data_IF_441040990201
#
_entry.id   IF_441040990201
#
_cell.length_a   1.000
_cell.length_b   1.000
_cell.length_c   1.000
_cell.angle_alpha   90.00
_cell.angle_beta   90.00
_cell.angle_gamma   90.00
#
_symmetry.space_group_name_H-M   'P 1'
#
loop_
_entity.id
_entity.type
_entity.pdbx_description
1 polymer ?
#
# COMPACT_ATOMS: atom_id res chain seq x y z
N UNK A 1 22.51 61.80 -24.04
CA UNK A 1 21.07 61.50 -24.23
C UNK A 1 19.93 60.46 -23.60
N UNK A 2 20.21 60.72 -22.17
CA UNK A 2 19.37 59.60 -20.99
C UNK A 2 19.30 60.86 -20.13
N UNK A 3 19.07 61.95 -20.00
CA UNK A 3 17.91 62.72 -19.15
C UNK A 3 16.32 62.78 -19.10
N UNK A 4 16.06 62.99 -20.35
CA UNK A 4 14.68 62.65 -20.54
C UNK A 4 13.89 61.53 -20.23
N UNK A 5 14.88 60.15 -20.54
CA UNK A 5 14.10 58.74 -20.13
C UNK A 5 13.89 58.63 -18.52
N UNK A 6 15.12 59.70 -17.53
CA UNK A 6 14.29 59.29 -16.17
C UNK A 6 13.10 60.50 -15.83
N UNK A 7 13.04 61.08 -16.47
CA UNK A 7 11.79 62.55 -16.41
C UNK A 7 10.38 61.92 -16.22
N UNK A 8 9.92 60.74 -17.26
CA UNK A 8 8.73 59.75 -17.59
C UNK A 8 8.36 58.35 -17.03
N UNK A 9 9.24 58.44 -15.66
CA UNK A 9 8.72 56.80 -14.79
C UNK A 9 8.35 55.62 -15.71
N UNK A 10 9.35 55.55 -16.66
CA UNK A 10 9.85 54.18 -17.16
C UNK A 10 10.65 53.32 -16.07
N UNK A 11 9.97 52.23 -15.52
CA UNK A 11 10.21 51.11 -14.86
C UNK A 11 11.37 50.43 -15.31
N UNK A 12 12.57 50.67 -15.17
CA UNK A 12 14.09 50.24 -15.49
C UNK A 12 13.77 48.68 -15.71
N UNK A 13 13.52 47.73 -16.63
CA UNK A 13 13.99 46.56 -16.99
C UNK A 13 14.56 46.29 -15.60
N UNK A 14 14.63 44.87 -14.73
CA UNK A 14 15.06 43.95 -13.97
C UNK A 14 16.14 43.85 -14.82
N UNK A 15 17.44 43.74 -13.79
CA UNK A 15 18.75 43.29 -14.56
C UNK A 15 18.75 41.59 -14.23
N UNK A 16 19.16 40.95 -15.14
CA UNK A 16 19.12 39.39 -15.07
C UNK A 16 19.47 38.63 -13.49
N UNK A 17 20.25 39.76 -13.11
CA UNK A 17 20.46 39.12 -11.49
C UNK A 17 19.48 39.78 -10.48
N UNK A 18 18.53 40.60 -10.39
CA UNK A 18 16.93 40.88 -9.60
C UNK A 18 16.21 40.22 -9.95
N UNK A 19 16.13 39.69 -11.44
CA UNK A 19 14.90 38.32 -11.81
C UNK A 19 15.26 36.98 -11.08
N UNK A 20 16.80 36.58 -11.14
CA UNK A 20 17.10 35.35 -10.24
C UNK A 20 16.72 35.54 -8.86
N UNK A 21 17.05 36.60 -8.56
CA UNK A 21 16.92 36.57 -6.80
C UNK A 21 15.49 36.85 -6.52
N UNK A 22 14.81 37.04 -7.53
CA UNK A 22 12.98 37.23 -7.31
C UNK A 22 12.80 35.95 -7.60
N UNK A 23 13.47 35.14 -8.40
CA UNK A 23 12.86 33.10 -8.91
C UNK A 23 13.00 32.58 -7.62
N UNK A 24 14.49 33.27 -7.13
CA UNK A 24 15.09 31.79 -5.77
C UNK A 24 14.22 32.42 -4.72
N UNK A 25 13.71 33.89 -4.04
CA UNK A 25 13.07 34.11 -3.32
C UNK A 25 11.43 33.13 -3.61
N UNK A 26 10.92 33.82 -4.85
CA UNK A 26 9.68 32.84 -5.06
C UNK A 26 9.38 31.25 -5.12
N UNK A 27 10.57 30.73 -4.74
CA UNK A 27 11.08 29.16 -5.20
C UNK A 27 11.04 28.95 -3.66
N UNK A 28 11.50 29.50 -2.62
CA UNK A 28 11.65 29.41 -1.02
C UNK A 28 10.08 29.49 -0.42
N UNK A 29 9.49 30.85 -0.80
CA UNK A 29 7.83 30.87 -0.77
C UNK A 29 7.25 29.71 -1.00
N UNK A 30 7.08 28.83 -2.49
CA UNK A 30 6.48 27.95 -2.68
C UNK A 30 6.83 26.69 -2.19
N UNK A 31 7.68 26.48 -1.71
CA UNK A 31 8.34 24.96 -1.23
C UNK A 31 8.28 25.34 0.12
N UNK A 32 8.22 26.23 0.75
CA UNK A 32 7.49 26.70 2.17
C UNK A 32 5.61 26.31 2.15
N UNK A 33 5.05 26.88 1.00
CA UNK A 33 3.76 27.18 1.05
C UNK A 33 3.60 25.22 0.86
N UNK A 34 4.33 24.78 0.48
CA UNK A 34 4.07 23.32 -0.17
C UNK A 34 3.82 22.33 0.91
N UNK A 35 5.22 22.45 1.57
CA UNK A 35 5.49 21.78 3.13
C UNK A 35 4.26 22.27 4.00
N UNK A 36 4.08 23.34 4.33
CA UNK A 36 2.70 23.81 5.28
C UNK A 36 1.71 23.13 4.60
N UNK A 37 1.12 23.42 3.40
CA UNK A 37 -0.04 23.14 2.82
C UNK A 37 -0.14 21.27 3.20
N UNK A 38 1.01 20.66 2.91
CA UNK A 38 1.31 19.27 2.98
C UNK A 38 0.95 18.43 4.87
N UNK A 39 1.39 19.58 5.47
CA UNK A 39 0.95 18.86 7.17
C UNK A 39 -0.63 19.13 7.45
N UNK A 40 -1.00 20.47 6.94
CA UNK A 40 -2.76 20.39 7.06
C UNK A 40 -2.91 19.52 6.28
N UNK A 41 -2.58 18.50 5.59
CA UNK A 41 -3.42 17.77 4.72
C UNK A 41 -3.87 18.22 3.61
N UNK A 42 -3.87 19.38 2.64
CA UNK A 42 -4.12 19.98 1.99
C UNK A 42 -3.37 19.61 0.48
N UNK A 43 -3.40 18.23 0.24
CA UNK A 43 -2.82 17.82 -0.57
C UNK A 43 -2.52 18.68 -2.17
N UNK A 44 -3.73 18.95 -2.46
CA UNK A 44 -3.66 19.26 -3.85
C UNK A 44 -3.40 20.58 -4.09
N UNK A 45 -3.54 21.78 -3.34
CA UNK A 45 -2.45 22.81 -2.79
C UNK A 45 -1.04 22.85 -3.01
N UNK A 46 -0.53 21.70 -1.84
CA UNK A 46 0.86 21.44 -1.75
C UNK A 46 1.70 20.54 -3.08
N UNK A 47 0.96 20.09 -3.84
CA UNK A 47 1.33 19.42 -5.63
C UNK A 47 1.12 20.77 -6.52
N UNK A 48 0.56 22.05 -6.38
CA UNK A 48 0.37 23.09 -7.05
C UNK A 48 1.79 24.11 -6.55
N UNK A 49 1.79 24.17 -5.50
CA UNK A 49 3.12 24.90 -5.19
C UNK A 49 4.21 23.81 -5.41
N UNK A 50 4.24 22.82 -5.41
CA UNK A 50 5.93 22.41 -5.45
C UNK A 50 6.02 22.34 -6.95
N UNK A 51 4.56 21.82 -7.99
CA UNK A 51 5.62 22.00 -9.66
C UNK A 51 5.34 23.14 -10.01
N UNK A 52 5.00 24.43 -9.17
CA UNK A 52 5.45 26.06 -9.67
C UNK A 52 6.80 26.06 -9.01
N UNK A 53 7.37 25.93 -7.80
CA UNK A 53 8.74 25.43 -7.45
C UNK A 53 9.62 25.08 -8.58
N UNK A 54 9.23 23.89 -9.10
CA UNK A 54 10.30 23.36 -10.27
C UNK A 54 10.09 24.30 -10.87
N UNK A 55 9.54 25.02 -11.77
CA UNK A 55 9.50 25.10 -12.86
C UNK A 55 10.24 26.69 -12.80
N UNK A 56 10.66 27.18 -11.50
CA UNK A 56 11.87 28.23 -10.95
C UNK A 56 13.34 27.71 -10.79
N UNK A 57 12.90 26.24 -10.50
CA UNK A 57 14.35 25.73 -9.93
C UNK A 57 14.43 24.07 -9.57
N UNK A 58 14.93 23.22 -9.94
CA UNK A 58 15.05 21.79 -10.23
C UNK A 58 15.58 21.93 -8.54
N UNK A 59 14.73 20.41 -7.79
CA UNK A 59 15.31 20.36 -6.41
C UNK A 59 14.84 18.53 -6.43
N UNK A 60 15.60 18.02 -5.88
CA UNK A 60 15.49 16.75 -5.90
C UNK A 60 14.21 17.03 -4.17
N UNK A 61 14.36 17.42 -3.44
CA UNK A 61 13.54 17.62 -2.05
C UNK A 61 11.93 17.63 -2.37
N UNK A 62 12.19 18.86 -3.13
CA UNK A 62 10.52 19.38 -4.29
C UNK A 62 9.83 18.19 -4.76
N UNK A 63 10.73 17.89 -5.43
CA UNK A 63 10.13 16.22 -6.39
C UNK A 63 9.62 15.08 -5.02
N UNK A 64 10.42 15.27 -4.26
CA UNK A 64 10.31 14.11 -2.73
C UNK A 64 8.66 14.65 -2.37
N UNK A 65 8.95 15.60 -1.70
CA UNK A 65 7.45 16.33 -1.68
C UNK A 65 6.32 16.43 -2.42
N UNK A 66 6.54 16.29 -3.26
CA UNK A 66 5.38 16.08 -4.88
C UNK A 66 5.26 14.61 -4.87
N UNK A 67 5.87 14.20 -5.47
CA UNK A 67 5.84 12.29 -4.70
C UNK A 67 4.75 11.88 -3.85
N UNK A 68 5.63 12.46 -2.89
CA UNK A 68 4.48 11.83 -1.76
C UNK A 68 3.20 12.73 -1.78
N UNK A 69 2.66 13.94 -1.91
CA UNK A 69 1.26 14.45 -2.25
C UNK A 69 1.00 13.49 -3.13
N UNK A 70 1.16 13.38 -4.24
CA UNK A 70 0.71 12.61 -5.47
C UNK A 70 0.19 11.48 -5.07
N UNK A 71 1.03 10.57 -4.43
CA UNK A 71 0.86 9.05 -3.97
C UNK A 71 -0.65 9.38 -2.68
N UNK A 72 -1.13 10.73 -2.09
CA UNK A 72 -1.70 10.98 -1.51
C UNK A 72 -3.01 10.89 -1.77
N UNK A 73 -2.64 11.60 -2.84
CA UNK A 73 -4.14 12.11 -3.72
C UNK A 73 -4.35 11.41 -4.97
N UNK A 74 -3.65 9.86 -5.08
CA UNK A 74 -3.87 8.60 -5.94
C UNK A 74 -3.69 8.93 -7.81
N UNK A 75 -2.64 10.07 -7.89
CA UNK A 75 -1.89 10.39 -8.97
C UNK A 75 -0.90 9.33 -9.05
N UNK A 76 -0.77 8.18 -9.07
CA UNK A 76 -0.09 7.52 -9.03
C UNK A 76 1.16 7.44 -9.97
N UNK A 77 0.38 7.54 -11.62
CA UNK A 77 1.53 7.48 -12.10
C UNK A 77 2.75 9.04 -12.22
N UNK A 78 1.86 10.19 -12.30
CA UNK A 78 2.54 11.13 -12.14
C UNK A 78 3.69 10.66 -10.54
N UNK A 79 3.05 10.45 -9.82
CA UNK A 79 4.34 9.82 -8.31
C UNK A 79 5.08 8.98 -9.00
N UNK A 80 5.38 8.40 -9.70
CA UNK A 80 5.93 7.29 -10.67
C UNK A 80 7.00 8.48 -11.16
N UNK A 81 6.95 9.28 -11.82
CA UNK A 81 7.10 9.87 -12.61
C UNK A 81 8.26 10.62 -12.32
N UNK A 82 7.94 11.22 -10.76
CA UNK A 82 8.83 12.36 -10.18
C UNK A 82 10.06 11.22 -9.14
N UNK A 83 9.73 10.21 -8.91
CA UNK A 83 10.68 9.15 -8.02
C UNK A 83 11.43 8.56 -9.10
N UNK A 84 11.29 8.66 -10.38
CA UNK A 84 12.20 8.21 -11.43
C UNK A 84 12.96 9.22 -11.60
N UNK A 85 13.20 10.31 -12.21
CA UNK A 85 13.74 11.37 -11.58
C UNK A 85 15.07 11.37 -10.71
N UNK A 86 13.89 10.89 -9.62
CA UNK A 86 15.02 11.13 -7.84
C UNK A 86 15.82 9.98 -8.48
N UNK A 87 15.49 9.08 -8.55
CA UNK A 87 16.28 7.26 -8.82
C UNK A 87 17.19 7.96 -9.81
N UNK A 88 17.47 8.10 -11.03
CA UNK A 88 18.04 8.80 -11.65
C UNK A 88 19.23 9.38 -11.36
N UNK A 89 19.06 10.65 -10.19
CA UNK A 89 20.28 11.63 -9.90
C UNK A 89 20.44 11.14 -8.65
N UNK A 90 19.86 9.95 -8.15
CA UNK A 90 20.14 9.09 -6.64
C UNK A 90 20.48 7.73 -6.98
N UNK A 91 21.03 6.65 -7.72
CA UNK A 91 20.64 5.45 -8.26
C UNK A 91 21.35 5.02 -6.84
N UNK A 92 22.08 5.43 -5.71
CA UNK A 92 22.44 4.77 -4.92
C UNK A 92 21.74 4.38 -3.46
N UNK A 93 20.34 5.90 -3.49
CA UNK A 93 19.07 5.92 -2.69
C UNK A 93 18.39 4.79 -2.39
N UNK A 94 18.66 3.31 -1.82
CA UNK A 94 17.59 2.61 -1.73
C UNK A 94 16.16 3.00 -1.05
N UNK A 95 15.64 3.86 -0.65
CA UNK A 95 14.44 4.17 0.27
C UNK A 95 13.76 4.70 -1.71
N UNK A 96 14.21 5.19 -2.37
CA UNK A 96 13.43 5.86 -3.48
C UNK A 96 12.81 4.47 -4.26
N UNK A 97 14.01 3.34 -4.63
CA UNK A 97 13.73 2.18 -5.11
C UNK A 97 12.70 1.17 -4.39
N UNK A 98 12.93 1.49 -3.16
CA UNK A 98 11.60 0.98 -2.29
C UNK A 98 10.15 1.52 -2.36
N UNK A 99 10.27 3.32 -2.43
CA UNK A 99 8.68 3.71 -2.71
C UNK A 99 8.00 3.67 -4.10
N UNK A 100 8.93 3.17 -4.97
CA UNK A 100 9.02 3.06 -6.75
C UNK A 100 8.30 1.89 -6.45
N UNK A 101 8.39 0.72 -6.04
CA UNK A 101 8.07 -0.55 -5.60
C UNK A 101 6.83 -0.47 -5.25
N UNK A 102 6.50 0.33 -4.06
CA UNK A 102 5.05 0.55 -3.31
C UNK A 102 4.10 1.66 -4.03
N UNK A 103 4.19 2.18 -4.75
CA UNK A 103 3.58 2.86 -6.00
C UNK A 103 3.09 1.81 -7.00
N UNK A 104 4.18 0.94 -7.72
CA UNK A 104 3.71 -0.12 -8.80
C UNK A 104 3.04 -0.48 -7.81
N UNK A 105 3.27 -1.37 -6.91
CA UNK A 105 2.29 -2.16 -6.16
C UNK A 105 0.85 -1.37 -5.87
N UNK A 106 0.71 -0.25 -5.75
CA UNK A 106 -0.89 0.56 -5.85
C UNK A 106 -1.04 0.60 -7.11
N UNK A 107 -0.81 0.60 -8.11
CA UNK A 107 -0.71 0.66 -9.24
C UNK A 107 -0.89 -0.81 -9.85
N UNK A 108 -1.29 -1.79 -9.50
CA UNK A 108 -1.13 -3.32 -9.48
C UNK A 108 -0.14 -3.67 -10.90
N UNK A 109 1.23 -3.27 -10.78
CA UNK A 109 2.00 -3.37 -12.01
C UNK A 109 3.07 -4.00 -11.18
N UNK A 110 3.14 -5.48 -11.18
CA UNK A 110 3.45 -6.46 -10.19
C UNK A 110 5.16 -6.84 -10.97
N UNK A 111 5.20 -6.37 -12.33
CA UNK A 111 6.63 -6.35 -12.48
C UNK A 111 7.71 -5.48 -12.38
N UNK A 112 6.92 -4.17 -12.39
CA UNK A 112 7.69 -2.59 -12.57
C UNK A 112 8.40 -2.62 -10.84
N UNK A 113 7.34 -3.12 -9.89
CA UNK A 113 7.11 -3.89 -8.21
C UNK A 113 8.59 -4.63 -7.97
N UNK A 114 8.62 -5.31 -8.88
CA UNK A 114 10.06 -6.19 -9.09
C UNK A 114 11.18 -6.08 -9.17
N UNK A 115 11.16 -5.47 -10.60
CA UNK A 115 11.80 -4.32 -10.76
C UNK A 115 12.87 -3.46 -9.69
N UNK A 116 12.08 -2.59 -9.41
CA UNK A 116 12.69 -1.81 -8.61
C UNK A 116 12.92 -2.14 -7.08
N UNK A 117 12.48 -3.95 -6.40
CA UNK A 117 12.84 -4.45 -5.42
C UNK A 117 14.45 -5.24 -5.80
N UNK A 118 14.35 -5.86 -6.75
CA UNK A 118 15.67 -5.48 -7.44
C UNK A 118 17.02 -4.92 -7.65
N UNK A 119 16.51 -4.28 -7.65
CA UNK A 119 17.61 -2.80 -7.74
C UNK A 119 17.57 -1.76 -5.82
N UNK A 120 16.46 -2.27 -5.12
CA UNK A 120 16.86 -1.85 -4.02
C UNK A 120 17.63 -3.13 -3.08
N UNK A 121 17.51 -4.03 -3.57
CA UNK A 121 18.11 -5.47 -3.13
C UNK A 121 19.76 -5.19 -3.70
N UNK A 122 20.04 -4.58 -4.93
CA UNK A 122 21.50 -4.63 -5.30
C UNK A 122 22.38 -3.36 -4.49
N UNK A 123 21.52 -2.72 -3.53
CA UNK A 123 21.33 -0.90 -2.76
C UNK A 123 22.28 -1.70 -1.03
N UNK A 124 21.18 -2.55 -0.89
CA UNK A 124 21.65 -2.86 0.34
C UNK A 124 20.69 -4.45 0.44
N UNK A 125 20.86 -5.51 1.06
CA UNK A 125 20.50 -6.84 0.71
C UNK A 125 20.21 -7.15 2.36
N UNK A 126 19.87 -5.91 2.87
CA UNK A 126 19.75 -6.75 4.83
C UNK A 126 18.33 -6.17 5.15
N UNK A 127 17.47 -5.55 4.16
CA UNK A 127 16.37 -5.04 4.34
C UNK A 127 15.24 -6.14 4.24
N UNK A 128 14.67 -6.78 5.48
CA UNK A 128 13.56 -7.52 5.31
C UNK A 128 11.96 -6.92 4.16
N UNK A 129 11.85 -5.68 4.79
CA UNK A 129 10.53 -5.39 3.87
C UNK A 129 11.21 -5.31 2.11
N UNK A 130 12.54 -5.03 1.54
CA UNK A 130 12.24 -5.32 0.16
C UNK A 130 12.02 -6.74 -0.26
N UNK A 131 12.45 -7.49 0.79
CA UNK A 131 11.89 -8.97 0.48
C UNK A 131 10.41 -9.64 0.33
N UNK A 132 10.07 -8.35 1.59
CA UNK A 132 8.30 -8.76 1.50
C UNK A 132 7.65 -8.51 0.22
N UNK A 133 8.28 -6.64 -0.27
CA UNK A 133 7.64 -6.40 -1.46
C UNK A 133 7.97 -7.05 -2.79
N UNK A 134 9.12 -7.79 -2.50
CA UNK A 134 9.50 -8.36 -3.67
C UNK A 134 8.37 -9.64 -4.28
N UNK A 135 8.78 -10.21 -3.02
CA UNK A 135 7.32 -11.34 -2.68
C UNK A 135 5.94 -10.97 -3.48
N UNK A 136 5.34 -10.12 -2.52
CA UNK A 136 4.16 -9.74 -3.29
C UNK A 136 4.31 -9.28 -4.55
N UNK A 137 5.32 -8.79 -5.34
CA UNK A 137 5.44 -9.01 -6.90
C UNK A 137 5.53 -10.32 -7.50
N UNK A 138 6.02 -10.64 -6.75
CA UNK A 138 5.84 -12.50 -7.46
C UNK A 138 4.70 -13.36 -7.29
N UNK A 139 3.97 -12.89 -6.59
CA UNK A 139 2.29 -13.38 -6.19
C UNK A 139 1.72 -12.91 -7.17
N UNK A 140 1.74 -11.69 -7.17
CA UNK A 140 0.82 -11.11 -8.29
C UNK A 140 1.09 -11.29 -9.84
N UNK A 141 2.85 -11.85 -9.79
CA UNK A 141 2.97 -12.36 -10.93
C UNK A 141 2.71 -14.21 -11.14
N UNK A 142 2.20 -14.60 -10.09
CA UNK A 142 1.79 -15.70 -10.05
C UNK A 142 3.11 -17.19 -10.28
N UNK A 143 4.09 -15.98 -9.34
CA UNK A 143 5.23 -17.19 -9.33
C UNK A 143 5.64 -17.21 -7.38
N UNK A 144 4.52 -18.29 -7.15
CA UNK A 144 4.90 -18.70 -5.88
C UNK A 144 5.98 -19.52 -5.11
N UNK A 145 6.38 -19.75 -6.12
CA UNK A 145 8.09 -20.69 -5.78
C UNK A 145 8.72 -19.18 -5.24
N UNK A 146 8.95 -18.00 -5.83
CA UNK A 146 9.93 -16.98 -5.58
C UNK A 146 9.25 -16.25 -4.67
N UNK A 147 8.01 -16.72 -4.14
CA UNK A 147 7.01 -16.00 -3.37
C UNK A 147 7.55 -16.29 -1.80
N UNK A 148 7.58 -17.60 -1.69
CA UNK A 148 8.28 -18.33 -0.64
C UNK A 148 9.38 -18.19 -0.45
N UNK A 149 10.35 -18.40 -1.88
CA UNK A 149 11.57 -17.91 -1.13
C UNK A 149 11.93 -16.93 -0.51
N UNK A 150 11.40 -15.64 -1.05
CA UNK A 150 11.41 -14.12 -0.54
C UNK A 150 11.05 -14.35 0.49
N UNK A 151 9.80 -14.79 0.94
CA UNK A 151 9.44 -14.20 2.37
C UNK A 151 10.15 -15.30 3.16
N UNK A 152 10.98 -16.18 2.71
CA UNK A 152 11.99 -17.33 3.63
C UNK A 152 12.81 -15.98 3.84
N UNK A 153 13.91 -15.28 2.86
CA UNK A 153 14.61 -14.32 3.27
C UNK A 153 14.56 -12.83 4.11
N UNK A 154 13.04 -12.66 4.17
CA UNK A 154 12.41 -11.72 4.89
C UNK A 154 12.76 -12.38 6.29
N UNK A 155 12.08 -12.88 6.41
CA UNK A 155 11.92 -14.33 7.93
C UNK A 155 13.18 -14.52 8.47
N UNK A 156 14.11 -14.68 7.66
CA UNK A 156 15.71 -14.84 8.40
C UNK A 156 15.93 -13.47 8.65
N UNK A 157 15.69 -12.53 7.91
CA UNK A 157 16.46 -11.29 8.29
C UNK A 157 15.66 -10.28 10.05
N UNK A 158 14.20 -10.78 9.46
CA UNK A 158 13.41 -10.16 10.72
C UNK A 158 12.69 -11.27 11.18
N UNK A 159 13.32 -11.97 12.26
CA UNK A 159 12.40 -13.10 12.41
C UNK A 159 10.95 -13.16 13.55
N UNK A 160 10.97 -11.93 13.62
CA UNK A 160 9.16 -11.28 13.96
C UNK A 160 8.46 -10.79 12.86
N UNK A 161 8.65 -11.16 11.93
CA UNK A 161 8.21 -10.46 10.18
C UNK A 161 6.56 -11.02 10.40
N UNK A 162 5.48 -10.90 11.28
CA UNK A 162 4.18 -11.59 11.10
C UNK A 162 3.73 -11.50 10.10
N UNK A 163 3.79 -10.63 9.30
CA UNK A 163 3.05 -10.50 7.67
C UNK A 163 4.16 -11.28 6.95
N UNK A 164 5.22 -11.65 7.24
CA UNK A 164 6.17 -12.40 5.88
C UNK A 164 5.44 -13.70 6.13
N UNK A 165 5.68 -14.33 7.47
CA UNK A 165 4.61 -15.61 8.00
C UNK A 165 3.04 -15.78 7.18
N UNK A 166 2.65 -14.52 7.64
CA UNK A 166 1.01 -14.70 6.92
C UNK A 166 1.08 -14.72 5.56
N UNK A 167 1.57 -14.23 4.86
CA UNK A 167 1.45 -14.29 3.61
C UNK A 167 2.35 -15.99 3.11
N UNK A 168 3.53 -15.84 3.79
CA UNK A 168 4.45 -17.55 3.29
C UNK A 168 3.25 -18.82 3.74
N UNK A 169 2.51 -18.60 5.30
CA UNK A 169 1.76 -19.84 5.37
C UNK A 169 0.44 -19.93 4.07
N UNK A 170 0.04 -18.69 3.83
CA UNK A 170 -1.20 -18.33 2.43
C UNK A 170 -0.70 -18.91 0.98
N UNK A 171 0.44 -18.40 1.18
CA UNK A 171 1.12 -19.34 -0.68
C UNK A 171 1.66 -20.59 -0.42
N UNK A 172 2.23 -21.10 0.66
CA UNK A 172 2.44 -22.50 1.17
C UNK A 172 0.85 -23.33 1.33
N UNK A 173 0.12 -22.81 1.65
CA UNK A 173 -1.35 -23.45 1.84
C UNK A 173 -1.91 -23.85 0.07
N UNK A 174 -1.66 -22.24 -0.34
CA UNK A 174 -2.49 -23.25 -1.58
C UNK A 174 -1.48 -24.11 -3.13
N UNK A 175 -0.32 -23.55 -2.70
CA UNK A 175 0.81 -24.98 -2.99
C UNK A 175 0.79 -26.36 -2.22
N UNK A 176 -0.51 -26.84 -1.35
CA UNK A 176 -0.47 -28.08 -1.04
C UNK A 176 0.47 -27.96 0.03
N UNK A 177 1.38 -27.25 0.45
CA UNK A 177 2.47 -27.33 1.29
C UNK A 177 2.28 -27.70 2.95
N UNK A 178 1.24 -28.26 3.50
CA UNK A 178 1.00 -28.30 4.68
C UNK A 178 1.32 -27.95 5.93
N UNK A 179 2.48 -28.90 5.90
CA UNK A 179 3.39 -29.00 6.97
C UNK A 179 3.92 -27.74 7.22
N UNK A 180 4.30 -27.09 6.31
CA UNK A 180 5.29 -25.85 6.40
C UNK A 180 4.24 -24.22 6.72
N UNK A 181 3.15 -24.79 5.96
CA UNK A 181 2.06 -23.88 5.98
C UNK A 181 1.62 -23.50 7.77
N UNK A 182 1.25 -25.33 8.42
CA UNK A 182 0.85 -25.44 9.46
C UNK A 182 2.24 -24.50 10.31
N UNK A 183 3.16 -24.86 10.20
CA UNK A 183 4.22 -24.54 11.01
C UNK A 183 4.16 -22.75 10.94
N UNK A 184 4.15 -21.91 10.07
CA UNK A 184 3.83 -20.63 9.85
C UNK A 184 2.60 -19.83 10.78
N UNK A 185 1.39 -20.80 10.83
CA UNK A 185 0.18 -20.81 11.57
C UNK A 185 0.23 -20.97 13.01
N UNK A 186 1.17 -21.62 13.42
CA UNK A 186 1.42 -21.88 14.64
C UNK A 186 2.33 -21.15 15.26
N UNK A 187 3.42 -20.46 14.58
CA UNK A 187 4.41 -19.34 14.84
C UNK A 187 3.34 -18.12 15.13
N UNK A 188 2.30 -17.80 14.16
CA UNK A 188 1.45 -16.59 14.10
C UNK A 188 0.69 -16.84 15.52
N UNK A 189 -0.03 -17.88 15.48
CA UNK A 189 -1.06 -17.64 16.67
C UNK A 189 -0.14 -17.79 18.25
N UNK A 190 1.19 -18.06 18.36
CA UNK A 190 1.30 -17.70 19.64
C UNK A 190 2.17 -16.14 19.21
N UNK A 191 2.25 -14.98 18.32
CA UNK A 191 2.46 -13.72 18.33
C UNK A 191 2.13 -12.95 18.04
N UNK A 192 0.64 -13.42 17.77
CA UNK A 192 -0.40 -12.45 17.04
C UNK A 192 -2.09 -13.50 16.87
N UNK A 193 -2.17 -13.88 18.32
CA UNK A 193 -3.54 -15.28 18.47
C UNK A 193 -4.58 -14.30 18.07
N UNK A 194 -5.30 -13.02 18.66
CA UNK A 194 -6.30 -12.68 17.92
C UNK A 194 -6.46 -11.69 16.34
N UNK A 195 -5.16 -12.15 15.86
CA UNK A 195 -5.46 -11.53 14.61
C UNK A 195 -6.43 -12.72 13.61
N UNK A 196 -7.58 -11.93 13.28
CA UNK A 196 -8.48 -12.68 11.99
C UNK A 196 -8.10 -13.34 10.72
N UNK A 197 -6.82 -12.74 9.97
CA UNK A 197 -6.32 -13.21 9.26
C UNK A 197 -5.14 -14.92 9.51
N UNK A 198 -4.72 -14.76 10.80
CA UNK A 198 -4.19 -15.58 11.58
C UNK A 198 -5.08 -16.90 11.54
N UNK A 199 -6.37 -16.64 12.52
CA UNK A 199 -7.60 -17.60 12.38
C UNK A 199 -7.94 -18.52 11.01
N UNK A 200 -8.17 -16.94 10.05
CA UNK A 200 -8.40 -17.61 8.87
C UNK A 200 -7.94 -18.30 8.16
N UNK A 201 -6.11 -18.30 8.31
CA UNK A 201 -5.26 -19.13 7.54
C UNK A 201 -5.36 -20.69 8.22
N UNK A 202 -5.27 -20.75 9.59
CA UNK A 202 -5.08 -22.11 10.52
C UNK A 202 -6.55 -22.83 10.42
N UNK A 203 -7.92 -22.16 10.07
CA UNK A 203 -9.05 -22.58 9.87
C UNK A 203 -9.01 -23.53 8.50
N UNK A 204 -8.27 -22.57 7.50
CA UNK A 204 -8.37 -23.40 5.58
C UNK A 204 -7.24 -24.25 6.00
N UNK A 205 -6.05 -24.27 6.60
CA UNK A 205 -5.10 -25.28 7.19
C UNK A 205 -5.91 -26.57 7.39
N UNK A 206 -6.90 -26.54 8.49
CA UNK A 206 -7.56 -27.49 9.20
C UNK A 206 -8.68 -27.75 8.18
N UNK A 207 -9.36 -27.12 7.42
CA UNK A 207 -9.99 -28.03 6.33
C UNK A 207 -9.47 -28.54 5.09
N UNK A 208 -8.46 -28.21 4.79
CA UNK A 208 -7.38 -28.88 3.56
C UNK A 208 -6.66 -30.28 4.50
N UNK A 209 -6.55 -30.13 5.55
CA UNK A 209 -6.17 -31.52 6.40
C UNK A 209 -7.50 -32.31 6.90
N UNK A 210 -8.47 -32.05 6.59
CA UNK A 210 -10.09 -33.02 6.46
C UNK A 210 -10.51 -32.71 8.05
N UNK A 211 -9.82 -31.82 8.58
CA UNK A 211 -10.68 -31.40 10.42
C UNK A 211 -11.40 -30.50 9.78
N UNK A 212 -12.37 -30.37 9.17
CA UNK A 212 -13.70 -29.98 9.10
C UNK A 212 -14.35 -29.48 10.20
N UNK A 213 -14.67 -30.22 11.44
CA UNK A 213 -14.86 -29.28 12.55
C UNK A 213 -14.48 -28.56 13.63
N UNK A 214 -13.23 -28.96 13.46
CA UNK A 214 -12.40 -28.08 13.96
C UNK A 214 -12.07 -26.58 13.49
N UNK A 215 -12.56 -26.51 12.01
CA UNK A 215 -12.68 -25.37 11.42
C UNK A 215 -13.53 -24.67 11.60
N UNK A 216 -14.79 -25.24 11.69
CA UNK A 216 -16.22 -24.81 11.95
C UNK A 216 -15.74 -24.23 13.19
N UNK A 217 -14.82 -24.48 14.17
CA UNK A 217 -14.59 -24.21 15.96
C UNK A 217 -13.88 -22.77 15.54
N UNK A 218 -12.90 -22.91 15.10
CA UNK A 218 -11.93 -21.45 14.59
C UNK A 218 -12.81 -20.65 13.75
N UNK A 219 -13.73 -21.22 12.73
CA UNK A 219 -14.53 -19.66 12.15
C UNK A 219 -15.82 -19.14 13.16
N UNK A 220 -16.20 -19.94 14.00
CA UNK A 220 -16.96 -19.67 15.01
C UNK A 220 -16.25 -18.41 15.94
N UNK A 221 -15.17 -18.53 16.25
CA UNK A 221 -14.34 -17.46 16.97
C UNK A 221 -14.62 -16.28 16.34
N UNK A 222 -13.82 -16.46 14.74
CA UNK A 222 -13.72 -15.51 13.66
C UNK A 222 -14.68 -14.21 14.13
N UNK A 223 -16.18 -15.21 14.08
CA UNK A 223 -17.07 -14.45 13.66
C UNK A 223 -17.69 -13.51 15.22
N UNK A 224 -17.10 -14.26 16.46
CA UNK A 224 -17.25 -13.72 17.76
C UNK A 224 -16.49 -12.74 17.88
N UNK A 225 -15.30 -12.56 17.33
CA UNK A 225 -14.65 -11.05 17.59
C UNK A 225 -14.71 -9.98 16.44
N UNK A 226 -15.55 -10.59 15.09
CA UNK A 226 -15.85 -9.56 13.80
C UNK A 226 -17.19 -10.27 13.47
N UNK A 227 -18.19 -9.87 13.75
CA UNK A 227 -19.47 -10.33 13.32
C UNK A 227 -19.76 -9.88 12.35
N UNK A 228 -19.11 -9.21 11.00
CA UNK A 228 -19.22 -8.73 9.57
C UNK A 228 -17.95 -9.32 8.58
N UNK A 229 -17.10 -10.43 9.83
CA UNK A 229 -16.23 -11.27 9.04
C UNK A 229 -17.16 -11.56 7.67
N UNK A 230 -16.97 -11.29 6.47
CA UNK A 230 -18.03 -12.23 5.33
C UNK A 230 -17.25 -13.65 5.03
N UNK A 231 -15.75 -13.41 5.14
CA UNK A 231 -14.94 -14.61 4.42
C UNK A 231 -15.40 -15.68 5.65
N UNK A 232 -15.27 -15.56 7.43
CA UNK A 232 -15.24 -16.42 7.89
C UNK A 232 -17.07 -17.59 7.56
N UNK A 233 -17.42 -16.41 7.51
CA UNK A 233 -19.15 -16.75 7.28
C UNK A 233 -19.04 -17.31 5.99
N UNK A 234 -18.90 -17.51 4.86
CA UNK A 234 -19.03 -18.16 3.50
C UNK A 234 -18.14 -19.41 3.41
N UNK A 235 -17.00 -19.46 4.57
CA UNK A 235 -15.79 -20.60 4.61
C UNK A 235 -16.23 -21.64 5.19
N UNK A 236 -17.31 -21.18 6.49
CA UNK A 236 -18.00 -21.81 8.00
C UNK A 236 -19.18 -22.40 6.95
N UNK A 237 -19.92 -21.87 6.12
CA UNK A 237 -21.40 -22.29 5.32
C UNK A 237 -20.85 -23.54 4.88
N UNK A 238 -19.70 -23.55 3.89
CA UNK A 238 -18.74 -24.79 3.00
C UNK A 238 -19.01 -25.73 3.58
N UNK A 239 -17.72 -25.45 5.12
CA UNK A 239 -17.81 -26.74 5.85
C UNK A 239 -18.93 -27.17 6.67
N UNK A 240 -20.16 -26.60 6.82
CA UNK A 240 -21.26 -27.46 7.64
C UNK A 240 -22.23 -27.95 6.01
N UNK A 241 -22.23 -27.08 4.91
CA UNK A 241 -22.59 -28.23 3.66
C UNK A 241 -21.82 -30.05 3.63
N UNK A 242 -20.53 -29.86 3.70
CA UNK A 242 -19.71 -30.67 3.95
C UNK A 242 -20.07 -31.61 4.83
N UNK A 243 -20.40 -30.95 6.21
CA UNK A 243 -20.84 -32.09 7.58
C UNK A 243 -22.40 -32.50 7.77
N UNK A 244 -23.21 -31.93 6.15
CA UNK A 244 -24.56 -32.19 6.35
C UNK A 244 -25.22 -31.48 7.50
N UNK A 245 -24.57 -30.62 7.91
CA UNK A 245 -25.64 -29.33 8.59
C UNK A 245 -26.00 -28.08 7.52
N UNK A 246 -27.60 -28.93 7.16
CA UNK A 246 -27.73 -28.03 5.97
C UNK A 246 -28.63 -26.57 6.41
N UNK A 247 -28.92 -26.47 7.57
CA UNK A 247 -30.11 -25.25 8.34
C UNK A 247 -28.78 -24.50 8.65
N UNK A 248 -27.73 -25.25 9.42
CA UNK A 248 -26.53 -23.67 9.81
C UNK A 248 -26.06 -22.98 8.46
N UNK A 249 -25.24 -24.28 7.42
CA UNK A 249 -25.15 -23.65 5.84
C UNK A 249 -25.88 -22.90 5.49
N UNK A 250 -27.27 -22.68 5.21
CA UNK A 250 -28.19 -21.71 4.91
C UNK A 250 -28.10 -20.17 5.57
N UNK A 251 -27.76 -20.67 7.42
CA UNK A 251 -28.21 -19.55 7.80
C UNK A 251 -26.78 -18.46 7.91
N UNK A 252 -25.83 -19.18 7.35
CA UNK A 252 -24.36 -18.27 6.95
C UNK A 252 -24.64 -17.61 5.82
N UNK A 253 -25.23 -18.50 4.85
CA UNK A 253 -25.35 -17.71 3.16
C UNK A 253 -26.25 -16.30 3.67
N UNK A 254 -27.08 -16.45 4.40
CA UNK A 254 -28.12 -15.72 4.68
C UNK A 254 -27.64 -14.37 4.91
N UNK A 255 -26.73 -14.81 5.96
CA UNK A 255 -25.76 -13.51 6.90
C UNK A 255 -24.89 -12.62 6.23
N UNK A 256 -24.10 -13.79 5.31
CA UNK A 256 -23.06 -12.76 3.99
C UNK A 256 -23.98 -12.22 3.22
N UNK A 257 -25.53 -12.56 2.85
CA UNK A 257 -26.05 -11.92 1.68
C UNK A 257 -26.96 -10.84 2.87
N UNK A 258 -26.99 -10.73 3.74
CA UNK A 258 -27.42 -9.46 4.40
C UNK A 258 -25.97 -8.53 4.30
N UNK A 259 -24.76 -9.17 4.64
CA UNK A 259 -23.70 -8.29 5.01
C UNK A 259 -23.19 -7.88 3.73
N UNK A 260 -23.71 -8.16 2.48
CA UNK A 260 -22.83 -7.94 0.98
C UNK A 260 -23.96 -6.84 0.39
N UNK A 261 -24.44 -5.68 0.44
CA UNK A 261 -25.38 -4.95 0.03
C UNK A 261 -25.36 -5.54 -1.63
N UNK A 262 -26.85 -5.58 -1.82
CA UNK A 262 -27.17 -5.85 -3.05
C UNK A 262 -26.12 -5.37 -4.43
N UNK A 263 -25.72 -6.07 -5.02
CA UNK A 263 -25.13 -4.73 -6.25
C UNK A 263 -26.31 -4.93 -7.40
N UNK A 264 -26.48 -3.41 -7.15
CA UNK A 264 -27.78 -3.11 -8.25
C UNK A 264 -29.42 -3.10 -7.96
N UNK A 265 -29.57 -1.91 -7.18
CA UNK A 265 -30.68 -0.81 -7.19
C UNK A 265 -29.86 0.47 -7.65
N UNK A 266 -30.54 0.92 -8.79
CA UNK A 266 -29.99 2.29 -9.33
C UNK A 266 -31.20 2.87 -8.75
N UNK A 267 -30.86 3.91 -7.82
CA UNK A 267 -32.31 4.52 -7.24
C UNK A 267 -31.75 5.52 -5.97
N UNK A 268 -30.63 6.84 -6.24
CA UNK A 268 -30.87 7.81 -5.63
C UNK A 268 -29.49 8.47 -5.50
N UNK A 269 -29.14 9.86 -6.08
CA UNK A 269 -28.64 10.53 -5.50
C UNK A 269 -28.73 10.61 -4.01
N UNK A 270 -27.78 10.18 -3.08
CA UNK A 270 -27.14 11.17 -1.80
C UNK A 270 -25.35 10.26 -1.61
N UNK A 271 -24.84 11.22 -1.05
CA UNK A 271 -23.13 11.00 -0.93
C UNK A 271 -22.48 9.92 -0.06
N UNK A 272 -23.12 8.44 -0.80
CA UNK A 272 -22.27 7.75 -0.10
C UNK A 272 -20.92 7.29 -0.31
N UNK A 273 -19.81 7.77 0.42
CA UNK A 273 -18.57 7.07 0.34
C UNK A 273 -18.40 6.19 -0.38
N UNK A 274 -17.91 5.34 -1.19
CA UNK A 274 -17.62 3.87 -1.34
C UNK A 274 -16.98 3.05 -0.14
N UNK A 275 -17.81 2.07 0.26
CA UNK A 275 -17.39 1.17 1.52
C UNK A 275 -15.81 0.80 0.83
N UNK A 276 -15.21 0.51 -0.29
CA UNK A 276 -14.24 0.51 -0.97
C UNK A 276 -13.15 1.50 -0.62
N UNK A 277 -13.69 2.58 -1.06
CA UNK A 277 -12.76 3.77 -0.67
C UNK A 277 -12.49 3.84 0.59
N UNK A 278 -13.33 3.85 1.60
CA UNK A 278 -13.62 4.30 3.32
C UNK A 278 -12.47 3.11 3.46
N UNK A 279 -12.10 1.84 3.30
CA UNK A 279 -11.23 0.72 2.78
C UNK A 279 -10.06 1.03 2.95
N UNK A 280 -9.45 1.38 1.83
CA UNK A 280 -8.44 2.00 1.04
C UNK A 280 -7.86 3.25 2.10
N UNK A 281 -9.07 4.20 1.72
CA UNK A 281 -8.76 5.25 3.22
C UNK A 281 -8.47 4.60 4.38
N UNK A 282 -8.16 3.77 5.12
CA UNK A 282 -8.04 3.10 6.35
C UNK A 282 -6.86 2.39 6.42
N UNK A 283 -6.65 1.87 5.38
CA UNK A 283 -5.19 1.49 5.27
C UNK A 283 -4.63 2.33 4.39
N UNK A 284 -5.07 3.63 3.95
CA UNK A 284 -4.04 5.11 4.31
C UNK A 284 -3.66 5.52 5.57
N UNK A 285 -4.46 5.56 5.83
CA UNK A 285 -4.32 6.35 7.10
C UNK A 285 -3.76 5.77 8.45
N UNK A 286 -3.85 4.18 8.78
CA UNK A 286 -3.16 2.54 9.32
C UNK A 286 -2.17 2.44 9.12
N UNK A 287 -1.51 2.64 7.91
CA UNK A 287 -0.24 2.04 7.30
C UNK A 287 0.37 1.91 7.84
N UNK A 288 1.50 1.15 9.20
CA UNK A 288 2.14 1.01 9.89
C UNK A 288 3.66 1.27 9.01
N UNK A 289 3.69 1.40 7.22
CA UNK A 289 4.79 1.63 7.11
C UNK A 289 5.23 3.09 6.49
N UNK A 290 4.21 3.97 7.12
CA UNK A 290 4.98 5.51 7.27
C UNK A 290 5.39 6.06 8.40
N UNK A 291 6.63 5.61 8.04
CA UNK A 291 7.76 6.01 8.68
C UNK A 291 9.03 6.54 7.73
#
# INVERSE_FOLDING_TARGET
>A
MNFFKRLFGGKEEPTEQEKQEAAARDFDILKYDGVKAMKMGQWGHAIRCFRHALELSEDLEVRDYLSQSLIRTGELLAANDELQVIAEAQPDNQSVFVRIAQVAYMMENYQAMGDACERAMLIDDSQAVVYLLYAQASQGQGDDANTVAMLTRAIALQPDYAEAYLLRGQTLLATEQLDEAQADAEWLADHVPENEDVMLLKARIMVAGGSRQQAVDIYNKVIELNPFNIDAYRERAEQHEALGNEAEAQADRDKVSELQPAEGTDGSQDGGEDIEQKVRQAYRDGNPLAV
#
